data_IF_855395566329
#
_entry.id   IF_855395566329
#
_cell.length_a   1.000
_cell.length_b   1.000
_cell.length_c   1.000
_cell.angle_alpha   90.00
_cell.angle_beta   90.00
_cell.angle_gamma   90.00
#
_symmetry.space_group_name_H-M   'P 1'
#
loop_
_entity.id
_entity.type
_entity.pdbx_description
1 polymer ?
#
# COMPACT_ATOMS: atom_id res chain seq x y z
N UNK A 1 -1.29 -15.08 11.52
CA UNK A 1 0.01 -14.42 11.85
C UNK A 1 0.37 -13.12 11.09
N UNK A 2 0.09 -12.28 11.46
CA UNK A 2 0.87 -10.59 10.88
C UNK A 2 2.44 -10.40 10.71
N UNK A 3 2.50 -10.07 9.48
CA UNK A 3 3.90 -10.54 9.42
C UNK A 3 4.15 -8.76 9.09
N UNK A 4 5.46 -8.17 9.10
CA UNK A 4 5.66 -6.54 8.69
C UNK A 4 7.46 -6.91 8.20
N UNK A 5 7.26 -5.96 7.17
CA UNK A 5 8.15 -5.68 6.21
C UNK A 5 8.93 -4.44 6.87
N UNK A 6 9.83 -4.34 7.15
CA UNK A 6 10.56 -2.66 7.66
C UNK A 6 11.52 -1.96 6.98
N UNK A 7 11.00 -0.84 6.59
CA UNK A 7 12.64 -0.20 6.13
C UNK A 7 14.18 -0.29 7.39
N UNK A 8 15.19 -0.67 6.68
CA UNK A 8 16.53 -1.06 7.54
C UNK A 8 17.28 0.29 7.25
N UNK A 9 18.54 0.77 8.17
CA UNK A 9 19.23 1.66 7.75
C UNK A 9 19.77 1.84 6.66
N UNK A 10 20.10 2.96 6.38
CA UNK A 10 19.79 4.27 7.39
C UNK A 10 18.84 4.62 6.80
N UNK A 11 17.45 4.52 6.75
CA UNK A 11 16.15 4.87 5.90
C UNK A 11 15.24 4.63 6.97
N UNK A 12 15.76 3.74 8.17
CA UNK A 12 14.93 3.35 8.80
C UNK A 12 15.53 2.40 10.38
N UNK A 13 14.94 2.45 11.35
CA UNK A 13 15.53 1.21 12.43
C UNK A 13 15.16 0.12 12.23
N UNK A 14 14.55 -0.44 11.11
CA UNK A 14 14.02 -1.51 11.36
C UNK A 14 15.01 -3.16 10.84
N UNK A 15 14.77 -4.07 11.09
CA UNK A 15 15.89 -5.11 11.10
C UNK A 15 15.60 -5.96 9.71
N UNK A 16 14.60 -6.19 8.80
CA UNK A 16 13.98 -6.97 7.70
C UNK A 16 12.43 -7.09 8.24
N UNK A 17 12.18 -8.39 7.75
CA UNK A 17 10.61 -9.02 7.91
C UNK A 17 10.98 -9.31 8.87
N UNK A 18 9.67 -9.16 9.93
CA UNK A 18 9.89 -9.70 11.19
C UNK A 18 7.75 -10.15 11.60
N UNK A 19 7.94 -11.10 11.84
CA UNK A 19 6.65 -11.45 12.92
C UNK A 19 5.96 -10.72 13.84
N UNK A 20 4.81 -10.31 13.96
CA UNK A 20 4.21 -9.88 14.96
C UNK A 20 3.61 -10.46 16.09
N UNK A 21 4.00 -11.03 17.05
CA UNK A 21 3.54 -11.76 18.32
C UNK A 21 2.30 -11.99 19.16
N UNK A 22 1.13 -12.50 19.12
CA UNK A 22 -0.46 -11.94 19.66
C UNK A 22 0.61 -10.88 21.31
N UNK A 23 1.27 -11.02 21.56
CA UNK A 23 1.76 -10.26 23.16
C UNK A 23 2.36 -8.73 23.03
N UNK A 24 2.51 -8.41 20.97
CA UNK A 24 2.71 -7.86 20.60
C UNK A 24 4.48 -7.35 20.41
N UNK A 25 5.22 -8.39 21.15
CA UNK A 25 6.61 -8.59 20.46
C UNK A 25 6.74 -9.04 19.62
N UNK A 26 8.12 -8.32 18.56
CA UNK A 26 8.58 -8.54 16.81
C UNK A 26 9.17 -9.39 17.67
N UNK A 27 9.64 -10.40 16.26
CA UNK A 27 10.98 -11.19 16.02
C UNK A 27 11.11 -11.31 14.71
N UNK A 28 12.34 -11.09 14.47
CA UNK A 28 12.84 -11.05 12.91
C UNK A 28 12.80 -12.61 12.93
N UNK A 29 12.74 -12.47 11.10
CA UNK A 29 12.50 -13.85 10.26
C UNK A 29 13.13 -13.74 9.35
N UNK A 30 13.67 -12.65 8.49
CA UNK A 30 14.14 -12.63 7.72
C UNK A 30 15.19 -11.38 7.85
N UNK A 31 16.66 -11.31 7.67
CA UNK A 31 17.41 -9.50 7.51
C UNK A 31 17.25 -9.46 6.12
N UNK A 32 16.13 -8.68 5.83
CA UNK A 32 16.28 -8.51 4.14
C UNK A 32 16.65 -6.89 4.11
N UNK A 33 17.07 -6.26 3.25
CA UNK A 33 17.51 -4.61 3.23
C UNK A 33 16.40 -4.11 2.72
N UNK A 34 15.94 -3.35 3.64
CA UNK A 34 14.63 -2.53 3.58
C UNK A 34 13.33 -2.92 2.24
N UNK A 35 12.99 -4.08 3.10
CA UNK A 35 11.78 -4.58 2.52
C UNK A 35 10.05 -4.12 2.18
N UNK A 36 10.34 -2.88 1.95
CA UNK A 36 9.19 -1.75 2.35
C UNK A 36 7.85 -2.20 1.95
N UNK A 37 7.50 -3.30 1.85
CA UNK A 37 6.12 -3.74 1.51
C UNK A 37 6.51 -4.95 0.88
N UNK A 38 5.41 -6.25 1.88
CA UNK A 38 4.46 -7.28 1.84
C UNK A 38 3.34 -8.25 1.19
N UNK A 39 3.94 -9.33 0.55
CA UNK A 39 2.51 -9.55 -0.32
C UNK A 39 2.52 -11.03 -0.06
N UNK A 40 1.04 -11.84 0.50
CA UNK A 40 0.98 -12.92 0.73
C UNK A 40 0.23 -13.59 -0.43
N UNK A 41 1.11 -14.88 -0.68
CA UNK A 41 0.80 -15.49 -2.25
C UNK A 41 -0.84 -16.23 -2.07
N UNK A 42 -1.70 -15.65 -2.28
CA UNK A 42 -3.27 -16.65 -2.12
C UNK A 42 -3.58 -17.60 -1.81
N UNK A 43 -2.68 -18.89 -2.23
CA UNK A 43 -3.15 -20.04 -2.02
C UNK A 43 -1.56 -20.98 -1.08
N UNK A 44 -0.72 -20.43 -1.47
CA UNK A 44 0.05 -20.86 -1.00
C UNK A 44 1.28 -20.28 0.33
N UNK A 45 1.69 -21.06 1.24
CA UNK A 45 2.42 -20.87 2.53
C UNK A 45 3.31 -19.62 2.32
N UNK A 46 3.14 -19.04 1.60
CA UNK A 46 4.53 -17.90 1.01
C UNK A 46 3.94 -16.41 1.09
N UNK A 47 5.08 -15.72 1.37
CA UNK A 47 5.12 -14.21 1.44
C UNK A 47 6.35 -13.86 0.76
N UNK A 48 5.69 -12.87 -0.44
CA UNK A 48 7.00 -11.90 -0.94
C UNK A 48 7.27 -10.76 -0.58
N UNK A 49 8.04 -10.49 -0.71
CA UNK A 49 9.21 -9.28 0.19
C UNK A 49 9.79 -8.30 -1.17
N UNK A 50 9.56 -6.84 -0.99
CA UNK A 50 10.16 -6.05 -2.17
C UNK A 50 11.47 -5.72 -2.02
N UNK A 51 12.07 -5.41 -3.25
CA UNK A 51 13.66 -5.42 -2.84
C UNK A 51 13.84 -3.73 -2.63
N UNK A 52 15.27 -3.56 -2.36
CA UNK A 52 15.46 -1.84 -2.08
C UNK A 52 14.82 -1.13 -3.42
N UNK A 53 14.59 -1.30 -4.60
CA UNK A 53 14.15 -0.62 -5.41
C UNK A 53 12.77 -0.72 -6.19
N UNK A 54 12.08 -1.81 -5.87
CA UNK A 54 10.56 -1.64 -5.44
C UNK A 54 9.72 -1.11 -4.10
N UNK A 55 9.04 -0.90 -4.38
CA UNK A 55 7.89 0.37 -3.43
C UNK A 55 6.63 -0.84 -2.68
N UNK A 56 6.60 -1.26 -3.48
CA UNK A 56 5.13 -2.60 -4.15
C UNK A 56 5.37 -3.39 -4.51
N UNK A 57 4.44 -4.84 -3.87
CA UNK A 57 4.33 -5.82 -5.26
C UNK A 57 2.95 -6.28 -4.93
N UNK A 58 2.46 -7.34 -5.62
CA UNK A 58 1.18 -8.20 -5.96
C UNK A 58 0.93 -9.06 -6.58
N UNK A 59 0.59 -10.17 -6.02
CA UNK A 59 0.06 -11.63 -7.02
C UNK A 59 -1.25 -10.80 -7.49
N UNK A 60 -0.78 -11.43 -9.19
CA UNK A 60 -1.73 -11.19 -10.40
C UNK A 60 -1.92 -12.30 -10.92
N UNK A 61 -2.67 -13.39 -10.73
CA UNK A 61 -2.81 -14.82 -11.13
C UNK A 61 -1.86 -15.48 -10.97
N UNK A 62 -0.95 -15.91 -11.85
CA UNK A 62 0.22 -16.85 -11.98
C UNK A 62 1.93 -15.72 -11.97
N UNK A 63 1.55 -14.45 -12.05
CA UNK A 63 2.08 -13.49 -11.98
C UNK A 63 2.70 -12.49 -10.38
N UNK A 64 3.89 -12.24 -10.21
CA UNK A 64 3.98 -11.47 -8.94
C UNK A 64 4.58 -9.88 -9.96
N UNK A 65 3.41 -9.34 -9.61
CA UNK A 65 3.87 -7.51 -10.27
C UNK A 65 4.57 -6.54 -9.36
N UNK A 66 5.43 -6.09 -10.03
CA UNK A 66 6.10 -5.15 -8.83
C UNK A 66 6.52 -3.32 -9.02
N UNK A 67 6.60 -2.52 -8.73
CA UNK A 67 6.43 -1.01 -8.95
C UNK A 67 7.93 -0.66 -8.62
N UNK A 68 8.73 0.25 -9.14
CA UNK A 68 9.90 0.59 -9.08
C UNK A 68 9.90 1.78 -9.16
N UNK A 69 9.57 2.67 -7.40
CA UNK A 69 9.57 4.05 -7.68
C UNK A 69 10.67 4.82 -8.24
N UNK A 70 11.44 4.67 -8.44
CA UNK A 70 13.16 5.29 -8.59
C UNK A 70 12.76 5.45 -10.42
N UNK A 71 12.57 4.24 -10.18
CA UNK A 71 13.01 3.51 -12.10
C UNK A 71 11.80 3.96 -13.12
N UNK A 72 10.54 4.66 -12.65
CA UNK A 72 9.39 4.98 -13.25
C UNK A 72 9.10 4.04 -14.26
N UNK A 73 8.93 2.43 -13.90
CA UNK A 73 8.79 0.96 -14.30
C UNK A 73 7.88 -0.01 -13.17
N UNK A 74 7.39 -0.39 -13.87
CA UNK A 74 6.41 -1.78 -13.29
C UNK A 74 7.02 -3.14 -14.12
N UNK A 75 7.64 -4.05 -13.04
CA UNK A 75 7.90 -5.67 -13.54
C UNK A 75 6.46 -6.20 -13.28
N UNK A 76 6.86 -7.50 -14.49
CA UNK A 76 5.91 -8.79 -13.95
C UNK A 76 7.04 -9.75 -14.16
N UNK A 77 6.66 -10.72 -12.94
CA UNK A 77 7.35 -11.60 -12.97
C UNK A 77 6.74 -13.22 -12.85
N UNK A 78 6.97 -14.14 -13.62
CA UNK A 78 6.07 -15.36 -13.87
C UNK A 78 6.04 -16.36 -12.49
N UNK A 79 5.60 -16.63 -11.82
CA UNK A 79 5.25 -17.28 -10.97
C UNK A 79 5.47 -19.39 -11.19
N UNK A 80 6.99 -20.05 -10.48
CA UNK A 80 6.63 -21.10 -10.65
C UNK A 80 5.03 -21.78 -10.16
N UNK A 81 5.02 -22.70 -9.92
CA UNK A 81 4.42 -23.74 -9.02
C UNK A 81 4.30 -23.75 -7.93
N UNK A 82 5.81 -23.73 -7.39
CA UNK A 82 6.17 -23.52 -6.12
C UNK A 82 6.00 -22.17 -5.49
N UNK A 83 5.75 -21.14 -6.15
CA UNK A 83 5.77 -19.64 -6.00
C UNK A 83 6.59 -19.13 -6.33
N UNK A 84 7.87 -19.59 -6.68
CA UNK A 84 9.04 -19.11 -7.10
C UNK A 84 9.27 -18.26 -7.91
N UNK A 85 9.46 -16.62 -8.10
CA UNK A 85 9.71 -15.62 -8.82
C UNK A 85 10.56 -16.12 -10.05
N UNK A 86 9.96 -16.14 -11.20
CA UNK A 86 11.40 -15.94 -12.30
C UNK A 86 12.11 -14.53 -12.60
N UNK A 87 12.86 -14.43 -13.61
CA UNK A 87 13.32 -13.01 -14.12
C UNK A 87 11.91 -12.48 -14.49
N UNK A 88 12.44 -11.03 -14.56
CA UNK A 88 10.79 -9.69 -15.51
C UNK A 88 10.41 -10.60 -16.57
N UNK A 89 9.45 -10.76 -17.08
CA UNK A 89 8.86 -11.46 -18.22
C UNK A 89 8.84 -10.37 -19.18
N UNK A 90 8.52 -9.46 -18.32
CA UNK A 90 7.86 -7.90 -19.00
C UNK A 90 8.37 -6.65 -18.06
N UNK A 91 8.48 -5.53 -18.39
CA UNK A 91 8.35 -4.16 -18.10
C UNK A 91 8.04 -3.23 -18.92
N UNK A 92 6.80 -2.65 -18.20
CA UNK A 92 6.37 -1.21 -18.94
C UNK A 92 7.04 -0.12 -17.95
N UNK A 93 7.35 0.91 -18.72
CA UNK A 93 8.02 1.98 -18.39
C UNK A 93 6.85 3.29 -18.62
N UNK A 94 7.19 4.30 -19.07
CA UNK A 94 6.09 5.77 -19.05
C UNK A 94 5.63 6.41 -17.82
N UNK A 95 5.76 5.07 -16.37
CA UNK A 95 5.67 5.94 -15.09
C UNK A 95 6.67 7.18 -14.38
N UNK A 96 6.06 8.20 -13.88
CA UNK A 96 7.28 8.60 -13.23
C UNK A 96 7.62 8.44 -11.52
N UNK A 97 6.43 8.03 -10.73
CA UNK A 97 6.94 7.43 -9.55
C UNK A 97 5.50 6.17 -9.71
N UNK A 98 5.97 5.02 -10.21
CA UNK A 98 4.41 4.16 -9.75
C UNK A 98 4.53 3.47 -8.27
N UNK A 99 3.58 3.44 -7.67
CA UNK A 99 3.59 3.37 -6.27
C UNK A 99 2.40 2.39 -5.59
N UNK A 100 1.38 2.05 -5.88
CA UNK A 100 0.92 0.95 -5.36
C UNK A 100 0.13 0.37 -6.81
N UNK A 101 0.05 -1.24 -6.78
CA UNK A 101 -0.45 -2.11 -7.71
C UNK A 101 -1.49 -2.82 -7.09
N UNK A 102 -2.94 -2.49 -7.57
CA UNK A 102 -4.51 -2.88 -7.13
C UNK A 102 -5.00 -4.05 -8.64
N UNK A 103 -4.73 -5.94 -8.74
CA UNK A 103 -5.77 -6.15 -9.18
C UNK A 103 -7.09 -5.99 -9.04
N UNK A 104 -8.17 -5.38 -9.77
CA UNK A 104 -9.24 -5.18 -9.55
C UNK A 104 -10.34 -5.60 -10.85
N UNK A 105 -11.22 -6.40 -11.07
CA UNK A 105 -11.96 -6.42 -12.02
C UNK A 105 -11.37 -6.91 -13.43
N UNK A 106 -10.50 -8.06 -12.84
CA UNK A 106 -9.78 -8.49 -14.63
C UNK A 106 -8.64 -6.96 -14.69
N UNK A 107 -8.85 -5.98 -14.48
CA UNK A 107 -7.90 -5.03 -14.53
C UNK A 107 -6.53 -5.26 -13.59
N UNK A 108 -5.11 -4.35 -14.03
CA UNK A 108 -4.19 -3.96 -12.58
C UNK A 108 -4.07 -2.66 -12.54
N UNK A 109 -4.52 -1.74 -11.86
CA UNK A 109 -4.93 -0.45 -11.37
C UNK A 109 -3.50 -0.31 -11.16
N UNK A 110 -2.64 0.63 -11.21
CA UNK A 110 -1.51 1.03 -10.90
C UNK A 110 -1.45 2.78 -10.42
N UNK A 111 -1.00 3.10 -9.42
CA UNK A 111 -0.83 4.51 -9.15
C UNK A 111 0.51 5.17 -9.22
N UNK A 112 0.14 6.26 -10.46
CA UNK A 112 1.55 7.01 -10.35
C UNK A 112 1.65 8.27 -10.28
N UNK A 113 1.77 8.03 -8.62
CA UNK A 113 2.72 9.29 -7.89
C UNK A 113 2.74 10.83 -8.45
N UNK A 114 4.11 10.42 -9.42
CA UNK A 114 4.38 11.46 -9.89
C UNK A 114 4.18 12.39 -11.14
N UNK A 115 2.66 11.54 -11.43
CA UNK A 115 1.98 12.02 -12.26
C UNK A 115 0.50 12.53 -12.06
N UNK A 116 0.33 12.40 -10.90
CA UNK A 116 -1.19 12.51 -10.62
C UNK A 116 -2.06 11.43 -11.36
N UNK A 117 -1.92 10.81 -11.58
CA UNK A 117 -2.83 9.52 -12.32
C UNK A 117 -3.17 8.13 -11.36
N UNK A 118 -4.08 7.21 -11.16
CA UNK A 118 -4.38 5.97 -11.52
C UNK A 118 -4.50 5.70 -12.83
N UNK A 119 -3.32 4.52 -12.90
CA UNK A 119 -2.94 3.84 -14.45
C UNK A 119 -3.81 2.39 -14.75
N UNK A 120 -4.57 2.32 -15.72
CA UNK A 120 -5.34 0.93 -15.99
C UNK A 120 -4.57 0.23 -16.96
N UNK A 121 -4.51 -1.06 -16.44
CA UNK A 121 -3.50 -1.98 -17.27
C UNK A 121 -4.46 -3.38 -17.30
N UNK A 122 -4.11 -4.19 -18.14
CA UNK A 122 -4.16 -5.42 -18.17
C UNK A 122 -3.06 -6.42 -18.11
N UNK A 123 -3.16 -7.33 -17.40
CA UNK A 123 -2.34 -8.65 -17.74
C UNK A 123 -2.59 -9.56 -18.24
N UNK A 124 -2.43 -10.06 -19.46
CA UNK A 124 -2.45 -11.31 -20.45
C UNK A 124 -1.19 -12.05 -20.51
N UNK A 125 -1.01 -12.73 -21.14
CA UNK A 125 0.06 -13.73 -21.08
C UNK A 125 1.55 -13.22 -20.75
N UNK A 126 1.70 -12.36 -19.07
CA UNK A 126 2.79 -11.98 -18.71
C UNK A 126 3.25 -10.89 -19.56
N UNK A 127 2.02 -10.31 -19.99
CA UNK A 127 2.23 -8.75 -20.51
C UNK A 127 1.35 -7.79 -19.85
N UNK A 128 1.96 -6.95 -19.60
CA UNK A 128 1.01 -5.52 -18.81
C UNK A 128 0.66 -4.64 -19.96
N UNK A 129 -0.43 -4.61 -20.24
CA UNK A 129 -1.05 -4.09 -21.79
C UNK A 129 -1.72 -2.53 -21.11
N UNK A 130 -1.65 -1.49 -21.65
CA UNK A 130 -2.34 -0.16 -21.24
C UNK A 130 -3.82 0.20 -21.76
N UNK A 131 -4.60 0.60 -20.76
CA UNK A 131 -6.05 0.26 -20.99
C UNK A 131 -6.48 1.99 -20.85
N UNK A 132 -6.30 2.78 -19.99
CA UNK A 132 -6.12 3.76 -20.03
C UNK A 132 -6.12 4.63 -18.66
N UNK A 133 -6.19 5.75 -18.19
CA UNK A 133 -5.82 6.25 -16.85
C UNK A 133 -7.00 7.22 -16.08
N UNK A 134 -7.36 7.28 -15.03
CA UNK A 134 -7.86 8.17 -14.06
C UNK A 134 -7.29 9.56 -13.32
N UNK A 135 -7.37 10.71 -13.80
CA UNK A 135 -6.75 11.65 -12.91
C UNK A 135 -7.29 12.02 -11.34
N UNK A 136 -5.92 11.67 -11.08
CA UNK A 136 -6.06 11.77 -9.07
C UNK A 136 -5.40 12.67 -9.04
N UNK A 137 -5.33 13.82 -8.99
CA UNK A 137 -4.99 15.01 -8.30
C UNK A 137 -3.96 15.24 -7.26
N UNK A 138 -3.03 15.15 -6.86
CA UNK A 138 -2.11 15.65 -5.26
C UNK A 138 -1.12 14.35 -5.21
N UNK A 139 -0.80 13.28 -5.57
CA UNK A 139 0.73 12.34 -5.67
C UNK A 139 -0.41 10.97 -5.35
N UNK A 140 -1.05 10.70 -6.39
CA UNK A 140 -2.09 9.06 -5.67
C UNK A 140 -0.95 8.52 -4.95
N UNK A 141 -0.88 7.73 -4.00
CA UNK A 141 -0.15 6.95 -3.29
C UNK A 141 -0.38 5.57 -3.30
N UNK A 142 -1.02 5.17 -2.60
CA UNK A 142 -1.66 3.98 -1.98
C UNK A 142 -3.47 4.40 -1.87
N UNK A 143 -4.35 3.47 -2.63
CA UNK A 143 -5.53 2.90 -2.37
C UNK A 143 -6.50 1.80 -1.98
N UNK A 144 -7.59 2.22 -1.82
CA UNK A 144 -8.49 0.91 -1.27
C UNK A 144 -9.57 1.33 -1.87
N UNK A 145 -10.52 0.32 -2.06
CA UNK A 145 -12.13 0.60 -2.68
C UNK A 145 -12.71 -0.42 -1.18
N UNK A 146 -13.73 0.62 -0.81
CA UNK A 146 -14.71 0.12 0.24
C UNK A 146 -16.15 0.38 -0.41
N UNK A 147 -17.08 -0.61 -0.25
CA UNK A 147 -18.66 -0.65 -0.87
C UNK A 147 -17.87 -0.14 -2.47
N UNK A 148 -18.89 0.56 -2.64
CA UNK A 148 -18.38 1.40 -4.50
C UNK A 148 -17.72 3.13 -4.27
N UNK A 149 -17.05 2.81 -3.49
CA UNK A 149 -15.93 4.14 -3.19
C UNK A 149 -14.81 3.91 -3.32
N UNK A 150 -13.56 4.38 -4.21
CA UNK A 150 -12.56 4.38 -3.83
C UNK A 150 -11.88 5.47 -2.97
N UNK A 151 -10.92 5.22 -2.29
CA UNK A 151 -10.06 6.02 -1.35
C UNK A 151 -8.80 5.80 -1.74
N UNK A 152 -8.48 7.28 -2.19
CA UNK A 152 -7.06 7.26 -2.39
C UNK A 152 -5.82 8.31 -1.60
N UNK A 153 -4.77 8.18 -1.19
CA UNK A 153 -4.24 9.09 0.04
C UNK A 153 -3.44 9.97 -1.66
N UNK A 154 -3.34 11.16 -1.52
CA UNK A 154 -2.97 12.39 -1.74
C UNK A 154 -1.55 12.58 -1.28
N UNK A 155 -0.77 12.09 -1.39
CA UNK A 155 0.76 12.47 -0.63
C UNK A 155 1.37 13.86 -0.96
N UNK A 156 1.51 14.29 -1.71
CA UNK A 156 1.67 15.64 -2.27
C UNK A 156 0.89 16.60 -2.17
N UNK A 157 -0.62 16.61 -1.98
CA UNK A 157 -1.23 17.39 -1.69
C UNK A 157 -1.51 17.35 -0.22
N UNK A 158 -1.17 16.37 0.90
CA UNK A 158 -1.87 16.17 2.18
C UNK A 158 -3.26 15.69 2.15
N UNK A 159 -3.44 14.94 1.31
CA UNK A 159 -4.50 14.76 1.45
C UNK A 159 -5.52 13.53 1.09
N UNK A 160 -6.76 13.04 1.37
CA UNK A 160 -7.64 11.88 0.84
C UNK A 160 -8.50 12.07 0.32
N UNK A 161 -8.67 11.77 -0.87
CA UNK A 161 -9.56 12.12 -1.62
C UNK A 161 -10.60 10.34 -1.92
N UNK A 162 -11.81 10.43 -2.29
CA UNK A 162 -12.93 9.90 -2.06
C UNK A 162 -13.47 9.51 -3.59
N UNK A 163 -13.61 8.58 -4.20
CA UNK A 163 -14.20 8.90 -6.28
C UNK A 163 -15.31 7.01 -6.28
N UNK A 164 -16.41 7.33 -7.08
CA UNK A 164 -16.85 6.37 -6.87
C UNK A 164 -16.47 5.75 -7.87
N UNK A 165 -17.37 4.74 -8.65
CA UNK A 165 -16.74 3.39 -9.36
C UNK A 165 -16.35 3.59 -11.36
N UNK A 166 -16.61 4.91 -11.27
CA UNK A 166 -16.28 5.26 -13.17
C UNK A 166 -15.17 6.80 -12.49
N UNK A 167 -14.20 6.64 -11.21
CA UNK A 167 -13.33 7.26 -10.77
C UNK A 167 -13.49 8.96 -10.97
N UNK A 168 -15.36 9.27 -10.59
CA UNK A 168 -15.72 11.13 -10.15
C UNK A 168 -15.25 11.01 -8.95
N UNK A 169 -15.23 12.26 -8.52
CA UNK A 169 -14.53 12.67 -7.25
C UNK A 169 -15.89 12.70 -6.45
N UNK A 170 -15.68 12.55 -5.18
CA UNK A 170 -16.95 12.43 -4.25
C UNK A 170 -16.98 13.39 -3.52
N UNK A 171 -15.57 13.53 -2.64
CA UNK A 171 -15.17 14.05 -1.38
C UNK A 171 -13.65 14.47 -1.08
N UNK A 172 -12.90 15.22 -0.56
CA UNK A 172 -11.48 15.14 -0.27
C UNK A 172 -11.59 16.02 0.91
N UNK A 173 -10.19 14.95 1.81
CA UNK A 173 -10.31 15.65 2.94
C UNK A 173 -8.56 16.38 2.91
N UNK A 174 -8.60 17.30 3.38
CA UNK A 174 -6.83 18.33 2.55
C UNK A 174 -6.47 18.57 3.94
N UNK A 175 -6.15 18.54 5.11
CA UNK A 175 -5.83 18.87 6.14
C UNK A 175 -4.68 17.64 6.88
N UNK A 176 -4.17 16.83 5.74
CA UNK A 176 -3.01 16.08 5.91
C UNK A 176 -1.30 16.39 5.67
N UNK A 177 -0.80 15.81 6.13
CA UNK A 177 0.21 16.50 5.77
C UNK A 177 1.10 15.76 4.77
N UNK A 178 1.34 13.95 5.15
CA UNK A 178 2.27 13.16 4.09
C UNK A 178 1.55 12.31 4.06
N UNK A 179 0.17 11.99 3.71
CA UNK A 179 -0.78 10.37 4.34
C UNK A 179 -0.13 9.32 3.52
N UNK A 180 -0.10 8.16 4.00
CA UNK A 180 0.44 6.98 3.49
C UNK A 180 -0.33 5.95 2.84
N UNK A 181 -0.91 5.55 4.17
CA UNK A 181 -1.94 4.40 4.08
C UNK A 181 -3.48 4.91 3.94
N UNK A 182 -4.37 4.05 2.96
CA UNK A 182 -5.51 4.15 3.50
C UNK A 182 -6.14 2.64 3.80
N UNK A 183 -6.87 2.67 4.84
CA UNK A 183 -7.50 1.32 5.44
C UNK A 183 -9.11 1.70 5.74
N UNK A 184 -9.47 0.78 5.75
CA UNK A 184 -11.54 1.06 6.20
C UNK A 184 -11.67 -0.15 7.27
N UNK A 185 -12.51 -0.01 8.17
CA UNK A 185 -13.23 -0.53 9.05
C UNK A 185 -14.73 -0.51 9.12
N UNK A 186 -15.52 -1.98 8.37
CA UNK A 186 -16.53 -1.81 8.18
C UNK A 186 -17.09 -1.04 7.08
N UNK A 187 -18.26 -0.80 7.40
CA UNK A 187 -19.11 0.51 6.02
C UNK A 187 -18.96 2.17 7.08
N UNK A 188 -18.25 2.15 7.81
CA UNK A 188 -18.63 3.33 9.45
C UNK A 188 -16.77 4.33 9.03
N UNK A 189 -16.21 3.55 8.66
CA UNK A 189 -14.75 4.54 9.08
C UNK A 189 -13.25 3.89 7.98
N UNK A 190 -12.83 5.01 7.58
CA UNK A 190 -11.87 5.23 6.65
C UNK A 190 -10.40 5.83 8.00
N UNK A 191 -9.28 4.88 7.79
CA UNK A 191 -8.60 5.07 8.55
C UNK A 191 -7.09 5.92 7.30
N UNK A 192 -6.80 7.04 7.56
CA UNK A 192 -5.35 7.57 7.21
C UNK A 192 -4.44 7.65 7.89
N UNK A 193 -2.79 6.55 7.68
CA UNK A 193 -2.05 7.72 8.41
C UNK A 193 -1.16 8.63 7.90
N UNK A 194 -0.92 9.26 8.62
CA UNK A 194 -0.30 10.44 8.18
C UNK A 194 1.26 10.59 8.68
N UNK A 195 1.91 11.17 7.95
CA UNK A 195 3.30 11.07 8.45
C UNK A 195 3.70 12.49 8.54
N UNK A 196 5.16 12.64 9.49
CA UNK A 196 5.29 13.94 10.21
C UNK A 196 5.03 14.34 11.84
N UNK A 197 3.12 14.44 11.76
CA UNK A 197 2.61 14.63 12.62
C UNK A 197 2.42 12.98 13.71
N UNK A 198 2.43 12.02 12.87
CA UNK A 198 2.76 10.92 13.23
C UNK A 198 1.29 10.32 13.60
N UNK A 199 0.43 10.48 13.29
CA UNK A 199 -1.31 10.43 13.66
C UNK A 199 -1.34 8.96 12.47
N UNK A 200 -2.78 8.53 12.93
CA UNK A 200 -3.65 8.36 12.21
C UNK A 200 -5.27 9.00 12.59
N UNK A 201 -5.63 9.52 11.54
CA UNK A 201 -7.02 10.12 10.94
C UNK A 201 -7.90 8.97 10.73
N UNK A 202 -9.07 9.16 11.70
CA UNK A 202 -10.48 8.34 11.65
C UNK A 202 -11.44 9.02 10.75
N UNK A 203 -11.58 9.20 9.56
CA UNK A 203 -12.96 9.66 9.14
C UNK A 203 -14.08 9.11 8.28
N UNK A 204 -15.32 9.64 8.41
CA UNK A 204 -16.76 9.08 7.83
C UNK A 204 -16.12 8.68 6.65
N UNK A 205 -17.01 7.73 5.85
CA UNK A 205 -16.60 7.46 4.67
C UNK A 205 -16.76 8.55 3.44
N UNK A 206 -17.77 9.98 3.86
CA UNK A 206 -17.68 11.09 3.22
C UNK A 206 -16.84 11.91 3.75
N UNK A 207 -15.53 11.33 3.91
CA UNK A 207 -14.28 12.17 4.32
C UNK A 207 -14.53 13.46 5.51
N UNK A 208 -15.29 13.33 6.20
CA UNK A 208 -15.27 14.17 7.44
C UNK A 208 -14.31 13.32 8.80
N UNK A 209 -13.41 14.55 9.18
CA UNK A 209 -13.15 14.02 10.41
C UNK A 209 -13.57 14.08 11.62
N UNK A 210 -13.18 12.47 12.11
CA UNK A 210 -13.88 12.08 13.46
C UNK A 210 -12.81 12.29 14.64
N UNK A 211 -11.65 12.09 14.36
CA UNK A 211 -10.50 12.25 15.24
C UNK A 211 -9.36 11.93 14.71
N UNK A 212 -8.48 12.40 15.42
CA UNK A 212 -7.28 11.59 15.24
C UNK A 212 -6.30 11.10 16.21
N UNK A 213 -5.53 10.32 16.01
CA UNK A 213 -4.79 10.05 17.59
C UNK A 213 -3.45 9.68 16.85
N UNK A 214 -1.96 9.11 17.97
CA UNK A 214 -0.95 9.07 17.88
C UNK A 214 -0.59 7.67 17.24
N UNK A 215 -0.23 7.46 16.42
CA UNK A 215 0.25 6.40 15.57
C UNK A 215 1.07 5.06 16.38
N UNK A 216 1.64 5.77 17.73
CA UNK A 216 2.42 4.65 18.78
C UNK A 216 4.16 5.12 18.29
N UNK A 217 4.49 5.40 17.20
CA UNK A 217 5.94 5.30 16.64
C UNK A 217 5.86 6.30 15.45
N UNK A 218 7.44 6.64 14.87
CA UNK A 218 7.27 7.49 13.78
C UNK A 218 7.36 7.01 12.81
N UNK A 219 6.54 7.92 11.64
CA UNK A 219 6.36 7.89 10.38
C UNK A 219 5.54 6.58 9.97
N UNK A 220 4.31 6.60 10.08
CA UNK A 220 3.43 5.54 10.29
C UNK A 220 3.08 6.03 8.48
N UNK A 221 3.70 4.24 8.07
CA UNK A 221 4.04 4.02 6.20
C UNK A 221 2.87 3.31 5.88
N UNK A 222 2.11 2.33 6.78
CA UNK A 222 1.07 1.42 6.55
C UNK A 222 0.16 1.10 7.36
N UNK A 223 -1.05 0.68 6.96
CA UNK A 223 -2.08 0.15 8.13
C UNK A 223 -2.81 -1.02 7.66
N UNK A 224 -2.96 -2.19 8.84
CA UNK A 224 -3.63 -3.13 8.17
C UNK A 224 -5.14 -3.40 9.22
N UNK A 225 -6.09 -3.52 8.76
CA UNK A 225 -7.38 -4.02 9.72
C UNK A 225 -7.51 -5.46 9.69
N UNK A 226 -7.41 -6.27 10.99
CA UNK A 226 -7.86 -7.87 11.25
C UNK A 226 -8.54 -7.67 12.20
N UNK A 227 -10.24 -7.81 11.80
CA UNK A 227 -11.11 -7.79 13.02
C UNK A 227 -11.40 -6.81 13.38
N UNK A 228 -11.19 -6.76 15.11
CA UNK A 228 -11.31 -5.99 15.61
C UNK A 228 -10.25 -4.68 15.93
N UNK A 229 -8.65 -5.08 15.05
CA UNK A 229 -7.66 -4.41 15.39
C UNK A 229 -6.78 -3.95 14.55
N UNK A 230 -6.75 -2.80 14.49
CA UNK A 230 -5.94 -1.76 13.76
C UNK A 230 -4.14 -2.25 14.18
N UNK A 231 -3.12 -2.29 13.16
CA UNK A 231 -1.77 -2.25 13.32
C UNK A 231 -1.35 -1.03 12.44
N UNK A 232 -0.54 -0.46 12.96
CA UNK A 232 0.23 0.69 12.70
C UNK A 232 1.69 0.47 12.38
N UNK A 233 2.09 0.35 11.06
CA UNK A 233 3.43 0.15 11.30
C UNK A 233 4.26 1.44 10.49
N UNK A 234 5.55 1.19 11.14
CA UNK A 234 6.48 2.68 11.66
C UNK A 234 8.45 2.73 10.57
N UNK A 235 8.15 3.59 9.55
CA UNK A 235 9.26 3.10 8.77
C UNK A 235 10.75 3.80 9.82
N UNK A 236 10.54 4.76 10.41
CA UNK A 236 11.73 5.62 11.13
C UNK A 236 11.61 4.25 12.48
N UNK A 237 11.13 4.41 12.92
CA UNK A 237 11.04 3.83 14.75
C UNK A 237 11.03 1.91 14.26
N UNK A 238 10.46 1.47 13.36
CA UNK A 238 10.76 0.01 12.91
C UNK A 238 10.03 -0.99 13.57
N UNK A 239 9.26 -0.50 14.42
CA UNK A 239 8.08 -1.12 15.28
C UNK A 239 6.80 -0.89 14.02
N UNK A 240 5.59 -2.01 14.91
CA UNK A 240 4.61 -1.92 14.77
C UNK A 240 3.32 -2.05 16.08
N UNK A 241 2.71 -0.83 15.94
CA UNK A 241 1.75 -0.38 17.07
C UNK A 241 0.59 -1.31 16.52
N UNK A 242 -0.27 -1.78 17.66
CA UNK A 242 -1.80 -2.20 17.43
C UNK A 242 -2.47 -1.78 18.52
N UNK A 243 -3.76 -1.55 17.87
CA UNK A 243 -4.75 -0.46 18.41
C UNK A 243 -6.25 -1.70 18.41
N UNK A 244 -6.82 -1.28 19.34
CA UNK A 244 -8.28 -2.05 19.17
C UNK A 244 -9.56 -1.23 19.06
N UNK A 245 -9.94 -1.49 17.88
CA UNK A 245 -10.69 -0.78 17.24
C UNK A 245 -12.68 -0.99 18.12
N UNK A 246 -12.94 -0.13 18.55
CA UNK A 246 -14.15 -0.09 19.02
C UNK A 246 -15.60 -0.44 17.88
N UNK A 247 -16.14 -1.88 18.29
CA UNK A 247 -17.27 -2.04 17.20
C UNK A 247 -18.67 -0.44 16.83
#
# INVERSE_FOLDING_TARGET
MLLAGCYTPPRGEGAGVVRVLPDRRVRLLAGLPSPSFLAQHPRLPIVYATDPDSCHLAVVGDHLVTAQYSAGTVRVHPLAADGTPGPPSHVLDGFVHPHMICAYAGEVLISDLGRDLIRRTRLEDGKLTPLGEYAVPGGPRHFRRLGDTWFVTCERAGAVAAFDTDWRPIARYASLTQPSEVAGYGSRFVFVADRGPDVVAVLTPDLRLVADFPSGGSWPRHLAVDGSLLYVAHQHSGDVTTFRLDP
#
